data_IF_744830952625
#
_entry.id   IF_744830952625
#
_cell.length_a   1.000
_cell.length_b   1.000
_cell.length_c   1.000
_cell.angle_alpha   90.00
_cell.angle_beta   90.00
_cell.angle_gamma   90.00
#
_symmetry.space_group_name_H-M   'P 1'
#
loop_
_entity.id
_entity.type
_entity.pdbx_description
1 polymer ?
#
# COMPACT_ATOMS: atom_id res chain seq x y z
N UNK A 1 6.96 -10.25 -4.19
CA UNK A 1 7.60 -9.94 -2.33
C UNK A 1 9.04 -9.49 -2.22
N UNK A 2 8.62 -8.11 -1.98
CA UNK A 2 10.11 -7.21 -2.14
C UNK A 2 10.86 -7.74 -1.32
N UNK A 3 11.86 -8.60 -1.54
CA UNK A 3 13.02 -9.34 -0.80
C UNK A 3 13.42 -8.71 0.52
N UNK A 4 13.77 -7.28 0.30
CA UNK A 4 14.56 -6.41 1.40
C UNK A 4 13.13 -6.05 2.57
N UNK A 5 12.24 -5.68 2.52
CA UNK A 5 11.31 -5.57 3.26
C UNK A 5 10.39 -6.40 4.00
N UNK A 6 10.19 -6.78 4.79
CA UNK A 6 9.24 -7.62 6.31
C UNK A 6 7.80 -7.30 5.08
N UNK A 7 6.75 -8.53 5.39
CA UNK A 7 5.37 -7.57 4.97
C UNK A 7 4.69 -6.59 6.10
N UNK A 8 5.20 -6.75 7.53
CA UNK A 8 4.65 -6.04 8.10
C UNK A 8 5.18 -4.33 7.69
N UNK A 9 6.65 -4.44 7.55
CA UNK A 9 6.96 -3.01 7.14
C UNK A 9 6.52 -2.54 5.73
N UNK A 10 6.20 -3.54 4.77
CA UNK A 10 5.14 -2.92 3.02
C UNK A 10 3.86 -2.16 3.99
N UNK A 11 3.39 -3.00 4.53
CA UNK A 11 1.88 -2.48 4.93
C UNK A 11 1.83 -0.95 5.81
N UNK A 12 2.82 -1.10 6.90
CA UNK A 12 3.05 0.22 7.42
C UNK A 12 2.89 1.00 6.47
N UNK A 13 4.13 1.00 5.83
CA UNK A 13 4.57 2.27 4.56
C UNK A 13 3.42 2.60 3.60
N UNK A 14 2.27 1.07 3.41
CA UNK A 14 1.49 1.21 2.49
C UNK A 14 0.42 1.96 3.13
N UNK A 15 0.36 1.70 4.73
CA UNK A 15 -0.85 2.74 5.48
C UNK A 15 -0.27 4.35 5.29
N UNK A 16 1.11 4.45 5.62
CA UNK A 16 1.21 6.07 6.10
C UNK A 16 1.09 6.51 4.86
N UNK A 17 1.22 6.22 3.38
CA UNK A 17 1.13 6.73 2.09
C UNK A 17 -0.19 6.86 1.94
N UNK A 18 -1.31 5.88 2.24
CA UNK A 18 -2.61 6.53 1.88
C UNK A 18 -2.87 7.64 3.22
N UNK A 19 -2.60 7.73 4.47
CA UNK A 19 -2.97 8.66 5.24
C UNK A 19 -2.45 9.96 4.71
N UNK A 20 -1.21 9.71 4.78
CA UNK A 20 -0.98 11.27 3.22
C UNK A 20 -1.47 11.50 2.28
N UNK A 21 -2.56 10.81 1.75
CA UNK A 21 -3.96 10.94 0.40
C UNK A 21 -2.06 10.76 -0.55
N UNK A 22 -1.59 9.78 -0.63
CA UNK A 22 -0.39 9.80 -2.05
C UNK A 22 -0.57 8.72 -2.17
N UNK A 23 -1.57 7.82 -2.35
CA UNK A 23 -1.94 6.82 -2.50
C UNK A 23 -3.15 6.23 -2.62
N UNK A 24 -4.75 5.74 -3.39
CA UNK A 24 -5.62 5.34 -3.06
C UNK A 24 -5.73 3.67 -3.73
N UNK A 25 -6.50 3.09 -2.77
CA UNK A 25 -7.64 1.68 -2.50
C UNK A 25 -8.31 1.82 -3.84
N UNK A 26 -7.93 0.86 -4.42
CA UNK A 26 -8.78 0.50 -5.97
C UNK A 26 -8.75 -0.70 -6.05
N UNK A 27 -8.94 -1.30 -5.27
CA UNK A 27 -9.75 -2.71 -4.95
C UNK A 27 -9.28 -3.53 -3.77
N UNK A 28 -9.86 -4.54 -3.01
CA UNK A 28 -9.79 -5.41 -1.77
C UNK A 28 -10.46 -6.42 -2.48
N UNK A 29 -9.68 -7.55 -2.68
CA UNK A 29 -10.34 -8.73 -2.82
C UNK A 29 -9.43 -9.76 -2.73
N UNK A 30 -8.72 -10.61 -3.19
CA UNK A 30 -7.48 -11.81 -3.04
C UNK A 30 -5.97 -10.94 -2.96
N UNK A 31 -6.24 -9.63 -3.19
CA UNK A 31 -5.11 -8.52 -3.00
C UNK A 31 -5.81 -7.43 -2.66
N UNK A 32 -5.02 -6.43 -1.98
CA UNK A 32 -4.99 -4.96 -2.00
C UNK A 32 -4.08 -4.77 -3.21
N UNK A 33 -5.51 -3.37 -3.51
CA UNK A 33 -4.38 -2.69 -5.05
C UNK A 33 -4.51 -1.34 -5.03
N UNK A 34 -3.19 -0.95 -5.02
CA UNK A 34 -3.07 1.10 -4.58
C UNK A 34 -3.30 1.60 -6.20
N UNK A 35 -3.57 2.83 -6.01
CA UNK A 35 -2.92 3.75 -7.17
C UNK A 35 -1.87 4.43 -6.94
N UNK A 36 -1.46 5.39 -7.52
CA UNK A 36 -1.10 6.76 -7.38
C UNK A 36 -2.22 8.06 -7.66
N UNK A 37 -2.73 8.72 -6.14
CA UNK A 37 -3.34 9.82 -6.20
C UNK A 37 -2.64 11.02 -6.75
N UNK A 38 -3.20 12.08 -7.49
CA UNK A 38 -2.87 12.69 -8.72
C UNK A 38 -3.36 14.05 -8.07
#
# INVERSE_FOLDING_TARGET
MVPQYSQKSIERALRKLRDQEKIEVVGQGRSTKYKLSL
#
